data_IF_740235447529
#
_entry.id   IF_740235447529
#
_cell.length_a   1.000
_cell.length_b   1.000
_cell.length_c   1.000
_cell.angle_alpha   90.00
_cell.angle_beta   90.00
_cell.angle_gamma   90.00
#
_symmetry.space_group_name_H-M   'P 1'
#
loop_
_entity.id
_entity.type
_entity.pdbx_description
1 polymer ?
#
# COMPACT_ATOMS: atom_id res chain seq x y z
N UNK A 1 9.25 -5.52 3.60
CA UNK A 1 8.20 -4.46 3.74
C UNK A 1 7.31 -3.70 5.25
N UNK A 2 7.00 -4.40 5.86
CA UNK A 2 5.70 -4.37 7.51
C UNK A 2 7.56 -3.33 7.93
N UNK A 3 8.49 -4.05 8.12
CA UNK A 3 9.23 -4.01 9.05
C UNK A 3 10.24 -2.38 8.47
N UNK A 4 10.38 -2.65 7.72
CA UNK A 4 10.33 -1.05 7.23
C UNK A 4 8.98 0.05 7.02
N UNK A 5 8.18 -0.32 7.45
CA UNK A 5 7.19 1.02 7.30
C UNK A 5 7.23 1.35 9.22
N UNK A 6 7.23 0.19 10.22
CA UNK A 6 7.39 0.73 11.34
C UNK A 6 8.93 1.05 11.45
N UNK A 7 9.89 0.87 11.33
CA UNK A 7 11.23 1.63 11.27
C UNK A 7 11.82 2.70 11.21
N UNK A 8 10.90 3.20 9.82
CA UNK A 8 11.16 4.44 8.71
C UNK A 8 9.97 5.60 9.35
N UNK A 9 8.84 4.72 9.40
CA UNK A 9 7.65 5.70 9.01
C UNK A 9 6.96 6.28 8.01
N UNK A 10 6.22 5.86 7.34
CA UNK A 10 5.42 6.31 5.79
C UNK A 10 4.51 6.91 6.35
N UNK A 11 4.24 8.87 6.14
CA UNK A 11 3.63 9.56 6.46
C UNK A 11 3.12 9.17 4.68
N UNK A 12 2.79 8.56 3.45
CA UNK A 12 2.37 8.63 2.73
C UNK A 12 1.49 7.59 2.18
N UNK A 13 0.31 7.81 1.47
CA UNK A 13 -0.03 6.75 0.93
C UNK A 13 0.26 5.47 0.42
N UNK A 14 0.68 4.45 0.76
CA UNK A 14 1.39 3.39 0.07
C UNK A 14 0.43 2.08 -0.62
N UNK A 15 1.25 2.13 -1.74
CA UNK A 15 0.60 0.79 -2.77
C UNK A 15 1.06 -0.60 -2.60
N UNK A 16 1.34 -1.51 -2.30
CA UNK A 16 1.68 -3.10 -2.71
C UNK A 16 1.19 -3.86 -3.38
N UNK A 17 2.00 -4.07 -4.72
CA UNK A 17 1.60 -5.14 -5.63
C UNK A 17 2.21 -6.18 -5.37
N UNK A 18 1.67 -7.67 -4.43
CA UNK A 18 2.93 -8.65 -4.57
C UNK A 18 2.79 -9.15 -5.47
N UNK A 19 4.16 -10.36 -6.03
CA UNK A 19 4.03 -11.29 -7.39
C UNK A 19 5.21 -12.10 -7.15
N UNK A 20 4.90 -13.23 -7.64
CA UNK A 20 6.00 -14.51 -7.77
C UNK A 20 5.81 -15.29 -6.30
N UNK A 21 6.35 -16.03 -6.02
CA UNK A 21 6.20 -17.30 -4.67
C UNK A 21 5.24 -16.72 -3.60
N UNK A 22 4.34 -17.86 -3.22
CA UNK A 22 3.67 -17.16 -1.60
C UNK A 22 3.26 -15.63 -1.78
N UNK A 23 2.28 -15.29 -2.30
CA UNK A 23 1.82 -14.27 -3.09
C UNK A 23 1.13 -14.17 -2.02
N UNK A 24 -0.08 -15.33 -2.04
CA UNK A 24 -1.30 -15.51 -0.90
C UNK A 24 -0.57 -15.34 0.21
N UNK A 25 0.49 -16.36 0.91
CA UNK A 25 1.04 -15.78 2.06
C UNK A 25 1.73 -14.69 2.94
N UNK A 26 2.24 -13.87 1.70
CA UNK A 26 2.44 -12.37 1.65
C UNK A 26 1.45 -11.85 1.59
N UNK A 27 -0.05 -11.70 0.98
CA UNK A 27 -0.80 -11.03 1.32
C UNK A 27 -1.56 -11.15 2.83
N UNK A 28 -1.73 -12.16 3.15
CA UNK A 28 -1.82 -12.93 4.73
C UNK A 28 -1.37 -11.96 5.67
N UNK A 29 -0.11 -12.03 5.40
CA UNK A 29 1.13 -11.45 6.42
C UNK A 29 0.76 -9.50 6.13
N UNK A 30 0.58 -9.08 5.05
CA UNK A 30 0.23 -7.73 4.62
C UNK A 30 -1.25 -7.22 5.66
N UNK A 31 -2.40 -7.98 5.47
CA UNK A 31 -3.57 -8.00 5.92
C UNK A 31 -3.67 -7.86 8.04
N UNK A 32 -3.02 -8.85 8.07
CA UNK A 32 -2.59 -9.19 9.89
C UNK A 32 -1.84 -8.15 10.72
N UNK A 33 -1.04 -7.25 9.44
CA UNK A 33 0.08 -6.42 10.24
C UNK A 33 -0.73 -5.61 10.61
N UNK A 34 -1.48 -5.00 10.57
CA UNK A 34 -2.45 -3.70 11.06
C UNK A 34 -2.04 -2.41 10.17
N UNK A 35 -0.83 -2.32 9.41
CA UNK A 35 -0.41 -1.03 8.27
C UNK A 35 -1.16 -0.94 7.45
N UNK A 36 -1.40 0.19 7.38
CA UNK A 36 -2.48 1.54 6.38
C UNK A 36 -1.75 0.69 4.53
N UNK A 37 -1.41 0.18 4.53
CA UNK A 37 -1.20 -0.49 2.62
C UNK A 37 -2.43 -0.88 2.20
N UNK A 38 -2.52 -0.24 0.45
CA UNK A 38 -3.48 -0.34 -0.32
C UNK A 38 -2.88 -1.13 -0.97
N UNK A 39 -3.47 -2.74 -1.18
CA UNK A 39 -2.99 -3.96 -2.08
C UNK A 39 -3.59 -3.85 -3.39
N UNK A 40 -2.75 -4.09 -4.36
CA UNK A 40 -3.30 -4.44 -5.82
C UNK A 40 -2.82 -5.65 -6.42
N UNK A 41 -3.49 -5.99 -7.15
CA UNK A 41 -3.28 -7.44 -7.83
C UNK A 41 -2.54 -7.16 -9.36
N UNK A 42 -3.07 -6.08 -10.06
CA UNK A 42 -1.73 -6.25 -11.15
C UNK A 42 -1.19 -4.67 -11.05
N UNK A 43 -0.43 -4.39 -12.32
CA UNK A 43 0.42 -3.09 -11.78
C UNK A 43 -0.94 -1.83 -12.34
N UNK A 44 -1.56 -2.25 -13.33
CA UNK A 44 -2.81 -1.52 -13.94
C UNK A 44 -3.67 -0.69 -12.71
N UNK A 45 -3.78 -1.69 -11.62
CA UNK A 45 -4.97 -1.35 -10.98
C UNK A 45 -4.12 -0.74 -9.61
N UNK A 46 -2.68 -1.33 -9.19
CA UNK A 46 -1.68 -0.74 -8.58
C UNK A 46 -1.27 0.98 -9.25
N UNK A 47 -1.29 1.36 -10.15
CA UNK A 47 -0.99 2.67 -10.98
C UNK A 47 -2.26 3.30 -10.52
N UNK A 48 -3.64 3.39 -10.93
CA UNK A 48 -5.49 3.57 -10.60
C UNK A 48 -5.36 3.96 -8.69
N UNK A 49 -4.83 3.33 -8.27
CA UNK A 49 -4.93 2.97 -6.77
C UNK A 49 -3.96 4.09 -6.26
N UNK A 50 -2.95 4.11 -6.92
CA UNK A 50 -1.41 5.32 -6.48
C UNK A 50 -1.76 6.65 -6.86
N UNK A 51 -2.68 6.84 -7.76
CA UNK A 51 -3.13 8.07 -8.66
C UNK A 51 -4.34 8.31 -7.80
N UNK A 52 -5.56 7.61 -7.16
CA UNK A 52 -6.51 8.11 -6.53
C UNK A 52 -5.66 8.40 -4.99
N UNK A 53 -5.42 7.59 -4.36
CA UNK A 53 -4.83 7.85 -3.19
C UNK A 53 -4.00 9.15 -2.84
N UNK A 54 -3.21 9.41 -4.11
CA UNK A 54 -2.78 10.51 -4.17
C UNK A 54 -3.29 12.33 -4.26
N UNK A 55 -4.53 11.97 -5.03
CA UNK A 55 -5.60 12.52 -4.98
C UNK A 55 -6.46 12.90 -3.57
N UNK A 56 -6.77 11.97 -2.73
CA UNK A 56 -7.46 11.82 -1.74
C UNK A 56 -6.74 12.26 -0.39
N UNK A 57 -4.92 11.93 -0.56
CA UNK A 57 -4.34 12.82 0.30
C UNK A 57 -4.10 14.63 0.06
N UNK A 58 -4.09 14.64 -1.01
CA UNK A 58 -3.85 16.09 -1.76
C UNK A 58 -5.49 16.99 -1.54
N UNK A 59 -6.06 16.30 -1.69
CA UNK A 59 -7.39 17.11 -0.77
C UNK A 59 -7.54 17.01 0.43
N UNK A 60 -7.30 16.21 1.17
CA UNK A 60 -7.09 16.21 2.65
C UNK A 60 -6.25 17.00 3.31
N UNK A 61 -4.72 17.64 2.48
CA UNK A 61 -3.61 18.37 2.79
C UNK A 61 -4.33 19.99 2.58
N UNK A 62 -5.01 20.11 1.44
CA UNK A 62 -5.69 21.39 0.56
C UNK A 62 -7.23 22.02 2.16
N UNK A 63 -7.63 21.20 2.80
CA UNK A 63 -9.07 21.19 3.36
C UNK A 63 -7.98 21.61 5.22
#
# INVERSE_FOLDING_TARGET
>A
VIKAIREVGVEVPLVVRLSGTKVEEGRKILAESGEAVIVADTLAEAAEKAVAAWREAAKKKAA
#
